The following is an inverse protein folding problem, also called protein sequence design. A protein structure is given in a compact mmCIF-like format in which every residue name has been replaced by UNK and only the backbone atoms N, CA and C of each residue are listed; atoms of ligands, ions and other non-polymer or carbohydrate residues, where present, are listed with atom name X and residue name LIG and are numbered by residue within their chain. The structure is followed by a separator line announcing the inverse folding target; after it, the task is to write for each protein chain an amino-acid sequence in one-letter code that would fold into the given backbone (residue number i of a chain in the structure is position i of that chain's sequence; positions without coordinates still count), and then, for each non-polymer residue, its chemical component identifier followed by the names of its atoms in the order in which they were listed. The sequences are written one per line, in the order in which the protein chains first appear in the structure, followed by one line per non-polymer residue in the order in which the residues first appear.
data_IF_806863069229
#
_entry.id   IF_806863069229
#
_cell.length_a   1.000
_cell.length_b   1.000
_cell.length_c   1.000
_cell.angle_alpha   90.00
_cell.angle_beta   90.00
_cell.angle_gamma   90.00
#
_symmetry.space_group_name_H-M   'P 1'
#
loop_
_entity.id
_entity.type
_entity.pdbx_description
1 polymer ?
#
# COMPACT_ATOMS: atom_id res chain seq x y z
N UNK A 1 0.67 -20.62 9.71
CA UNK A 1 0.98 -19.63 8.19
C UNK A 1 2.27 -18.66 8.11
N UNK A 2 3.11 -18.69 7.51
CA UNK A 2 4.24 -18.22 7.47
C UNK A 2 3.78 -16.49 7.29
N UNK A 3 4.48 -15.40 8.28
CA UNK A 3 3.85 -14.01 8.14
C UNK A 3 4.41 -13.37 6.72
N UNK A 4 3.92 -12.93 6.09
CA UNK A 4 4.38 -12.01 4.97
C UNK A 4 4.96 -10.92 5.58
N UNK A 5 6.21 -10.29 4.78
CA UNK A 5 7.24 -9.05 5.54
C UNK A 5 8.29 -9.85 6.59
N UNK A 6 8.48 -10.79 6.84
CA UNK A 6 8.96 -11.65 7.76
C UNK A 6 10.60 -10.94 7.33
N UNK A 7 11.45 -12.20 6.83
CA UNK A 7 12.61 -12.30 6.35
C UNK A 7 12.74 -10.92 4.78
N UNK A 8 11.60 -10.99 4.69
CA UNK A 8 11.50 -10.35 2.87
C UNK A 8 11.63 -8.32 3.44
N UNK A 9 11.54 -8.29 4.82
CA UNK A 9 11.24 -6.85 5.17
C UNK A 9 12.88 -6.60 5.50
N UNK A 10 14.10 -7.37 5.55
CA UNK A 10 15.38 -7.16 5.56
C UNK A 10 15.61 -6.21 4.75
N UNK A 11 15.45 -7.00 3.37
CA UNK A 11 15.90 -6.44 1.98
C UNK A 11 14.71 -5.34 1.40
N UNK A 12 13.91 -5.24 2.25
CA UNK A 12 12.46 -4.17 1.13
C UNK A 12 13.36 -3.16 0.97
N UNK A 13 14.10 -2.35 1.97
CA UNK A 13 14.40 -0.91 1.16
C UNK A 13 15.35 -0.67 0.42
N UNK A 14 16.28 -2.00 0.07
CA UNK A 14 17.02 -2.12 -1.21
C UNK A 14 16.16 -2.46 -2.00
N UNK A 15 15.61 -3.74 -1.79
CA UNK A 15 14.48 -3.72 -3.15
C UNK A 15 14.01 -2.63 -3.57
N UNK A 16 13.48 -1.62 -3.18
CA UNK A 16 12.98 -0.48 -3.77
C UNK A 16 12.94 0.69 -3.76
N UNK A 17 14.65 0.36 -3.52
CA UNK A 17 15.35 1.85 -3.54
C UNK A 17 15.40 2.79 -4.75
N UNK A 18 15.28 2.51 -5.46
CA UNK A 18 14.70 2.85 -7.15
C UNK A 18 13.41 3.69 -6.67
N UNK A 19 12.39 3.22 -5.83
CA UNK A 19 11.22 3.65 -6.06
C UNK A 19 10.97 4.97 -4.99
N UNK A 20 10.32 6.12 -6.25
CA UNK A 20 10.21 7.36 -5.74
C UNK A 20 9.26 7.94 -4.81
N UNK A 21 9.47 7.28 -3.52
CA UNK A 21 8.26 7.84 -2.64
C UNK A 21 8.10 9.33 -2.66
N UNK A 22 8.96 9.88 -3.08
CA UNK A 22 8.88 11.45 -2.91
C UNK A 22 8.02 12.19 -4.12
N UNK A 23 7.86 10.85 -5.51
CA UNK A 23 7.26 11.16 -6.16
C UNK A 23 5.87 10.89 -6.55
N UNK A 24 5.68 9.98 -5.84
CA UNK A 24 4.36 9.17 -5.27
C UNK A 24 3.56 10.48 -4.33
N UNK A 25 4.05 10.84 -3.20
CA UNK A 25 3.50 11.54 -2.25
C UNK A 25 3.36 12.84 -2.44
N UNK A 26 4.04 13.26 -4.04
CA UNK A 26 3.88 14.66 -4.24
C UNK A 26 2.41 14.82 -5.03
N UNK A 27 1.88 13.40 -6.17
CA UNK A 27 1.36 13.47 -6.48
C UNK A 27 -0.07 13.00 -5.74
N UNK A 28 -0.04 12.40 -4.34
CA UNK A 28 -0.84 12.01 -3.38
C UNK A 28 -1.34 13.34 -3.05
N UNK A 29 -0.35 14.07 -2.72
CA UNK A 29 -0.25 15.73 -2.49
C UNK A 29 -1.29 16.69 -2.81
N UNK A 30 -0.92 16.97 -4.24
CA UNK A 30 -1.95 17.42 -5.09
C UNK A 30 -3.47 17.30 -4.54
N UNK A 31 -3.80 16.10 -4.90
CA UNK A 31 -4.84 15.42 -4.62
C UNK A 31 -5.53 15.88 -2.69
N UNK A 32 -4.44 15.45 -2.02
CA UNK A 32 -5.04 15.78 -0.36
C UNK A 32 -5.41 17.76 -0.38
N UNK A 33 -4.42 18.21 -1.01
CA UNK A 33 -4.86 19.76 -1.64
C UNK A 33 -5.79 20.23 -1.86
N UNK A 34 -6.40 19.33 -2.96
CA UNK A 34 -7.85 19.98 -3.97
C UNK A 34 -8.89 19.56 -2.89
N UNK A 35 -8.88 18.46 -1.96
CA UNK A 35 -9.95 17.66 -1.51
C UNK A 35 -10.43 17.86 -0.01
N UNK A 36 -9.50 17.97 0.69
CA UNK A 36 -8.53 17.94 1.42
C UNK A 36 -8.40 19.68 2.59
N UNK A 37 -7.22 20.23 1.75
CA UNK A 37 -6.35 20.78 2.20
C UNK A 37 -5.29 20.55 2.76
N UNK A 38 -3.89 21.99 3.56
CA UNK A 38 -3.02 21.36 3.99
C UNK A 38 -3.29 21.37 5.83
N UNK A 39 -1.87 20.73 5.90
CA UNK A 39 -1.01 20.72 7.42
C UNK A 39 -2.70 19.84 7.86
N UNK A 40 -2.65 18.27 7.88
CA UNK A 40 -3.84 18.03 7.77
C UNK A 40 -3.75 16.71 8.74
N UNK A 41 -4.35 16.10 10.07
CA UNK A 41 -4.30 14.68 10.47
C UNK A 41 -4.19 13.54 9.37
N UNK A 42 -3.28 12.49 8.72
CA UNK A 42 -3.28 11.82 8.33
C UNK A 42 -3.01 10.39 9.04
N UNK A 43 -4.04 9.58 8.41
CA UNK A 43 -3.83 8.11 8.94
C UNK A 43 -3.80 7.01 7.86
N UNK A 44 -2.03 6.65 7.56
CA UNK A 44 -1.90 5.69 6.87
C UNK A 44 -1.76 4.27 7.32
N UNK A 45 -2.56 3.60 6.27
CA UNK A 45 -3.16 1.95 6.52
C UNK A 45 -2.03 0.91 5.91
N UNK A 46 -1.12 0.29 6.32
CA UNK A 46 -0.48 -0.37 5.74
C UNK A 46 1.51 -0.11 5.13
N UNK A 47 1.82 0.88 6.08
CA UNK A 47 2.73 1.75 5.60
C UNK A 47 3.72 1.65 5.74
N UNK A 48 4.07 -0.11 5.72
CA UNK A 48 5.25 -1.16 5.61
C UNK A 48 6.60 -0.10 6.27
N UNK A 49 8.00 -0.07 5.60
CA UNK A 49 8.51 0.79 6.30
C UNK A 49 8.88 2.32 6.30
N UNK A 50 7.65 3.31 6.71
CA UNK A 50 6.78 3.98 6.22
C UNK A 50 7.57 4.99 5.34
N UNK A 51 8.07 4.33 4.28
CA UNK A 51 8.67 6.04 2.97
C UNK A 51 7.24 6.93 2.85
N UNK A 52 6.24 6.54 2.53
CA UNK A 52 5.13 7.67 2.17
C UNK A 52 4.84 8.34 3.46
N UNK A 53 4.65 7.86 4.73
CA UNK A 53 4.60 8.46 6.19
C UNK A 53 5.61 9.37 6.24
N UNK A 54 6.65 9.58 5.91
CA UNK A 54 7.84 9.78 6.15
C UNK A 54 7.96 11.22 5.12
N UNK A 55 7.76 11.41 3.79
CA UNK A 55 8.01 12.01 3.07
C UNK A 55 6.51 13.28 3.11
N UNK A 56 5.50 11.97 3.31
CA UNK A 56 4.48 13.07 3.92
C UNK A 56 4.46 14.24 5.24
N UNK A 57 5.29 13.77 6.09
CA UNK A 57 5.28 14.58 7.11
C UNK A 57 6.60 15.79 6.67
N UNK A 58 7.32 15.28 6.19
CA UNK A 58 7.99 16.90 5.23
C UNK A 58 7.45 17.88 5.01
N UNK A 59 5.98 17.34 4.64
CA UNK A 59 4.87 18.19 3.99
C UNK A 59 4.36 19.06 5.03
N UNK A 60 4.34 18.45 5.95
CA UNK A 60 3.92 19.65 7.35
C UNK A 60 2.58 18.54 7.69
N UNK A 61 2.31 17.46 7.77
CA UNK A 61 1.01 16.68 8.34
C UNK A 61 1.23 16.02 9.38
N UNK A 62 0.31 16.00 10.30
CA UNK A 62 0.21 14.44 11.51
C UNK A 62 0.20 13.57 11.09
N UNK A 63 0.92 12.64 11.47
CA UNK A 63 1.07 11.21 10.44
C UNK A 63 0.89 10.20 11.90
N UNK A 64 -0.16 9.11 11.54
CA UNK A 64 -0.18 7.88 12.54
C UNK A 64 -0.32 6.80 11.32
N UNK A 65 0.55 5.75 11.48
CA UNK A 65 0.62 5.07 10.40
C UNK A 65 0.68 4.00 10.80
N UNK A 66 0.40 2.18 10.10
CA UNK A 66 0.15 1.41 10.96
C UNK A 66 0.30 0.07 9.68
N UNK A 67 1.06 -0.87 10.74
CA UNK A 67 1.40 -2.38 9.75
C UNK A 67 1.24 -3.14 10.55
N UNK A 68 1.22 -4.55 9.91
CA UNK A 68 1.00 -5.25 10.61
C UNK A 68 1.91 -6.22 10.74
N UNK A 69 3.35 -5.92 10.27
CA UNK A 69 4.55 -6.71 10.37
C UNK A 69 5.47 -5.76 11.57
N UNK A 70 5.60 -6.34 12.73
CA UNK A 70 6.67 -5.62 13.58
C UNK A 70 7.86 -5.38 12.86
N UNK A 71 8.08 -5.92 12.23
CA UNK A 71 9.79 -5.97 11.59
C UNK A 71 9.91 -4.58 10.51
N UNK A 72 8.30 -4.50 9.89
CA UNK A 72 8.34 -2.83 8.91
C UNK A 72 8.22 -1.95 10.33
N UNK A 73 7.51 -2.11 10.80
CA UNK A 73 7.15 -1.03 12.22
C UNK A 73 8.98 -0.73 12.77
N UNK A 74 9.19 -1.66 13.09
CA UNK A 74 10.49 -1.50 13.39
C UNK A 74 11.69 -0.84 12.86
N UNK A 75 11.76 -1.19 11.69
CA UNK A 75 12.29 -0.21 10.13
C UNK A 75 12.11 1.05 10.35
N UNK A 76 10.54 1.25 10.04
CA UNK A 76 9.62 2.97 9.95
C UNK A 76 10.35 3.83 10.98
N UNK A 77 10.61 3.10 12.66
CA UNK A 77 10.81 3.85 13.72
C UNK A 77 12.65 4.18 13.96
N UNK A 78 13.18 3.36 13.27
CA UNK A 78 14.45 3.48 12.58
C UNK A 78 14.89 4.53 11.94
N UNK A 79 13.84 4.70 10.98
CA UNK A 79 13.89 6.05 10.01
C UNK A 79 13.64 7.61 10.44
N UNK A 80 12.27 7.25 11.78
CA UNK A 80 11.89 8.57 12.15
C UNK A 80 12.86 8.99 13.29
N UNK A 81 13.42 9.49 12.65
CA UNK A 81 15.01 10.00 13.89
C UNK A 81 14.07 11.20 14.38
N UNK A 82 12.97 11.89 14.18
CA UNK A 82 12.64 13.18 15.23
C UNK A 82 11.61 12.59 15.81
N UNK A 83 11.49 11.57 15.86
CA UNK A 83 9.82 10.81 16.53
C UNK A 83 8.44 11.50 16.69
N UNK A 84 8.48 12.24 15.16
CA UNK A 84 7.18 13.22 14.96
C UNK A 84 6.46 11.97 14.20
N UNK A 85 6.23 10.57 13.66
CA UNK A 85 5.44 10.31 13.44
C UNK A 85 4.82 9.23 14.39
N UNK A 86 3.85 8.76 14.37
CA UNK A 86 3.37 7.45 15.13
C UNK A 86 3.24 6.56 14.18
N UNK A 87 3.92 5.71 14.36
CA UNK A 87 4.04 4.21 14.17
C UNK A 87 3.46 2.90 14.99
N UNK A 88 2.63 2.17 14.21
CA UNK A 88 1.69 1.09 15.28
C UNK A 88 1.70 0.27 15.05
N UNK A 89 2.33 -1.20 15.52
CA UNK A 89 2.07 -2.32 14.80
C UNK A 89 0.52 -3.24 15.11
N UNK A 90 -0.61 -3.30 14.31
CA UNK A 90 -1.87 -2.94 14.46
C UNK A 90 -2.65 -3.83 13.09
N UNK A 91 -3.82 -4.09 12.97
CA UNK A 91 -4.14 -4.89 11.93
C UNK A 91 -5.25 -3.45 11.43
N UNK A 92 -4.99 -2.99 10.53
CA UNK A 92 -6.40 -1.86 9.54
C UNK A 92 -7.76 -2.73 9.96
N UNK A 93 -7.32 -4.07 10.06
CA UNK A 93 -9.04 -4.44 10.04
C UNK A 93 -9.93 -4.04 11.74
N UNK A 94 -8.84 -3.79 12.34
CA UNK A 94 -9.21 -4.11 14.11
C UNK A 94 -8.68 -2.52 14.37
N UNK A 95 -8.25 -1.89 14.04
CA UNK A 95 -7.84 -0.12 14.16
C UNK A 95 -8.80 0.67 14.62
N UNK A 96 -9.56 1.22 15.35
CA UNK A 96 -10.29 2.50 15.33
C UNK A 96 -9.98 3.53 16.76
N UNK A 97 -9.39 4.51 16.16
CA UNK A 97 -8.64 5.54 17.13
C UNK A 97 -9.91 6.00 17.70
N UNK A 98 -9.62 7.28 19.11
CA UNK A 98 -10.26 8.03 19.76
C UNK A 98 -10.28 9.36 19.30
N UNK A 99 -8.87 9.75 18.29
CA UNK A 99 -8.80 10.91 17.45
C UNK A 99 -8.85 10.51 16.27
N UNK A 100 -9.68 11.34 15.56
CA UNK A 100 -10.08 11.90 14.53
C UNK A 100 -9.05 12.06 12.77
N UNK A 101 -9.16 12.10 12.21
CA UNK A 101 -7.89 11.81 11.01
C UNK A 101 -8.97 12.79 9.34
N UNK A 102 -8.44 14.09 9.48
CA UNK A 102 -8.84 14.19 7.98
C UNK A 102 -8.62 13.35 6.69
N UNK A 103 -7.34 12.71 6.74
CA UNK A 103 -7.60 11.62 5.30
C UNK A 103 -6.99 10.56 5.95
N UNK A 104 -7.24 9.25 5.01
CA UNK A 104 -7.29 7.73 5.05
C UNK A 104 -6.41 7.54 4.01
N UNK A 105 -5.23 7.28 3.90
CA UNK A 105 -4.18 6.83 3.07
C UNK A 105 -3.57 5.31 2.75
N UNK A 106 -4.33 4.39 1.48
CA UNK A 106 -3.44 2.67 1.69
C UNK A 106 -2.82 2.86 0.49
N UNK A 107 -1.36 2.80 0.29
CA UNK A 107 -0.83 2.89 -0.59
C UNK A 107 0.48 1.79 -0.98
N UNK A 108 0.20 1.92 -1.85
CA UNK A 108 1.07 0.56 -2.60
C UNK A 108 0.40 -1.01 -2.39
N UNK A 109 -0.79 -0.71 -3.24
CA UNK A 109 -1.90 -1.75 -3.79
C UNK A 109 -2.23 -2.89 -1.87
N UNK A 110 -2.67 -2.20 -0.64
CA UNK A 110 -2.82 -2.52 0.63
C UNK A 110 -3.81 -2.90 0.47
N UNK A 111 -5.42 -2.16 -0.37
CA UNK A 111 -6.38 -3.39 -0.31
C UNK A 111 -6.49 -4.09 -0.94
N UNK A 112 -5.20 -4.24 -1.62
CA UNK A 112 -5.99 -5.79 -2.32
C UNK A 112 -4.94 -6.83 -1.74
N UNK A 113 -4.17 -6.95 -0.32
CA UNK A 113 -4.20 -8.11 0.58
C UNK A 113 -5.49 -8.36 1.26
N UNK A 114 -6.66 -7.70 1.56
CA UNK A 114 -8.10 -8.18 1.63
C UNK A 114 -8.40 -8.96 0.76
N UNK A 115 -9.12 -10.23 1.10
CA UNK A 115 -8.87 -11.16 0.18
C UNK A 115 -10.46 -11.23 0.27
N UNK A 116 -11.04 -10.94 1.16
CA UNK A 116 -12.63 -11.56 1.22
C UNK A 116 -13.35 -10.12 1.26
N UNK A 117 -14.93 -10.17 0.64
CA UNK A 117 -15.73 -8.90 1.08
C UNK A 117 -15.92 -8.18 2.51
N UNK A 118 -15.91 -9.62 3.06
CA UNK A 118 -15.57 -8.83 4.58
C UNK A 118 -14.88 -8.28 4.88
N UNK A 119 -13.69 -7.92 4.96
CA UNK A 119 -12.58 -7.42 5.16
C UNK A 119 -12.31 -5.85 4.59
N UNK A 120 -12.98 -5.83 3.11
CA UNK A 120 -13.18 -4.74 2.58
C UNK A 120 -14.51 -3.63 3.34
N UNK A 121 -15.37 -4.60 3.91
CA UNK A 121 -16.35 -4.18 4.97
C UNK A 121 -15.90 -3.12 5.94
N UNK A 122 -15.13 -4.55 6.42
CA UNK A 122 -14.35 -3.80 7.98
C UNK A 122 -13.16 -2.49 7.28
N UNK A 123 -12.61 -2.60 6.20
CA UNK A 123 -11.97 -1.14 6.08
C UNK A 123 -12.94 -0.06 5.98
N UNK A 124 -13.79 -0.44 5.06
CA UNK A 124 -15.33 0.79 4.50
C UNK A 124 -15.56 1.44 6.24
N UNK A 125 -16.50 0.53 6.89
CA UNK A 125 -16.54 0.83 8.48
C UNK A 125 -15.96 1.21 9.40
N UNK A 126 -14.43 0.85 9.25
CA UNK A 126 -13.69 1.57 10.06
C UNK A 126 -13.06 2.80 9.48
N UNK A 127 -12.68 3.06 8.24
CA UNK A 127 -12.46 4.40 8.07
C UNK A 127 -13.27 5.25 8.21
N UNK A 128 -14.17 5.27 7.94
CA UNK A 128 -15.20 5.98 8.48
C UNK A 128 -15.81 6.42 9.85
N UNK A 129 -15.26 5.47 10.74
CA UNK A 129 -15.30 5.24 12.11
C UNK A 129 -14.10 6.63 12.62
N UNK A 130 -13.08 6.35 12.17
CA UNK A 130 -11.80 6.93 12.12
C UNK A 130 -11.64 8.75 11.47
N UNK A 131 -12.33 8.91 10.01
CA UNK A 131 -12.13 10.01 9.68
C UNK A 131 -13.61 10.84 10.13
N UNK A 132 -12.89 11.67 10.55
CA UNK A 132 -13.67 13.85 10.57
C UNK A 132 -15.32 13.62 9.03
N UNK A 133 -15.91 14.01 9.77
CA UNK A 133 -16.93 14.94 8.90
C UNK A 133 -16.54 15.31 7.74
N UNK A 134 -16.52 15.09 6.55
CA UNK A 134 -15.89 15.85 5.14
C UNK A 134 -14.94 14.68 4.83
N UNK A 135 -13.88 13.99 5.73
CA UNK A 135 -12.94 13.39 5.65
C UNK A 135 -12.67 12.53 3.98
N UNK A 136 -11.52 12.56 3.78
CA UNK A 136 -11.46 11.58 2.38
C UNK A 136 -10.42 10.39 3.00
N UNK A 137 -10.87 9.39 2.22
CA UNK A 137 -9.83 8.46 2.08
C UNK A 137 -9.62 7.90 0.65
N UNK A 138 -8.37 7.75 0.68
CA UNK A 138 -7.57 7.35 -1.08
C UNK A 138 -6.39 6.26 -0.91
N UNK A 139 -6.85 5.36 -1.82
CA UNK A 139 -6.04 4.38 -2.28
C UNK A 139 -6.00 3.85 -3.52
N UNK A 140 -4.73 3.34 -3.60
CA UNK A 140 -4.24 3.07 -5.01
C UNK A 140 -4.67 1.07 -4.40
N UNK A 141 -5.11 0.37 -5.99
CA UNK A 141 -5.27 -0.87 -6.57
C UNK A 141 -4.77 -1.67 -7.61
N UNK A 142 -4.79 -2.71 -7.70
CA UNK A 142 -4.61 -3.34 -8.88
C UNK A 142 -5.79 -3.38 -9.71
N UNK A 143 -5.93 -3.38 -10.48
CA UNK A 143 -7.15 -3.45 -11.43
C UNK A 143 -7.60 -4.53 -11.86
N UNK A 144 -8.55 -5.38 -11.88
CA UNK A 144 -8.74 -6.47 -12.08
C UNK A 144 -8.67 -6.58 -13.59
N UNK A 145 -9.65 -5.63 -14.23
CA UNK A 145 -9.88 -5.66 -15.96
C UNK A 145 -8.09 -5.41 -16.71
N UNK A 146 -6.98 -4.31 -15.70
CA UNK A 146 -5.72 -4.25 -16.40
C UNK A 146 -5.20 -5.61 -16.35
N UNK A 147 -5.25 -6.45 -15.39
CA UNK A 147 -4.33 -7.57 -15.14
C UNK A 147 -5.00 -8.87 -16.09
N UNK A 148 -6.61 -8.90 -16.85
CA UNK A 148 -6.96 -9.78 -17.89
C UNK A 148 -6.40 -9.03 -19.32
N UNK A 149 -6.52 -8.33 -19.53
CA UNK A 149 -5.83 -7.32 -20.52
C UNK A 149 -4.46 -7.63 -20.99
N UNK A 150 -3.55 -7.17 -19.70
CA UNK A 150 -1.71 -8.14 -19.75
C UNK A 150 -1.54 -8.55 -18.84
N UNK A 151 -1.10 -9.90 -19.49
CA UNK A 151 -0.89 -10.90 -17.74
C UNK A 151 0.45 -10.40 -17.60
N UNK A 152 0.55 -10.74 -16.09
CA UNK A 152 1.52 -10.52 -15.29
C UNK A 152 2.93 -11.29 -15.92
N UNK A 153 3.85 -10.97 -15.92
CA UNK A 153 5.15 -11.83 -16.78
C UNK A 153 6.07 -11.84 -15.60
N UNK A 154 7.13 -13.10 -15.36
CA UNK A 154 7.75 -13.40 -14.87
C UNK A 154 9.14 -12.44 -14.72
N UNK A 155 9.70 -12.24 -13.54
CA UNK A 155 10.66 -10.52 -13.57
C UNK A 155 11.85 -11.29 -13.06
N UNK A 156 12.97 -11.08 -13.29
CA UNK A 156 14.38 -11.70 -12.08
C UNK A 156 15.10 -9.80 -12.39
N UNK A 157 15.33 -9.23 -10.55
CA UNK A 157 15.66 -8.33 -10.10
C UNK A 157 16.87 -8.49 -9.59
N UNK A 158 17.71 -7.86 -10.02
CA UNK A 158 19.56 -8.10 -9.56
C UNK A 158 19.36 -6.25 -8.69
N UNK A 159 20.27 -6.55 -7.60
CA UNK A 159 20.59 -4.93 -6.76
C UNK A 159 21.72 -5.29 -6.17
N UNK A 160 22.83 -4.86 -6.48
CA UNK A 160 24.55 -4.64 -5.59
C UNK A 160 23.88 -3.65 -4.88
N UNK A 161 24.10 -4.18 -3.84
CA UNK A 161 25.17 -2.88 -3.14
C UNK A 161 25.79 -2.89 -1.86
N UNK A 162 26.93 -2.18 -1.68
CA UNK A 162 28.11 -2.95 -1.23
C UNK A 162 28.77 -3.96 -1.61
N UNK A 163 28.98 -5.24 -1.05
CA UNK A 163 29.08 -6.94 -1.07
C UNK A 163 27.75 -7.56 -1.20
N UNK A 164 26.85 -6.69 -1.21
CA UNK A 164 25.65 -7.66 -0.89
C UNK A 164 25.71 -7.63 -2.51
N UNK A 165 24.74 -8.91 -3.17
CA UNK A 165 24.40 -9.17 -3.94
C UNK A 165 22.66 -9.79 -3.76
N UNK A 166 21.87 -8.85 -4.14
CA UNK A 166 20.26 -9.41 -3.76
C UNK A 166 20.00 -9.56 -5.08
N UNK A 167 18.97 -11.24 -5.79
CA UNK A 167 18.69 -11.78 -6.32
C UNK A 167 17.38 -12.17 -6.41
N UNK A 168 16.53 -11.10 -6.66
CA UNK A 168 15.09 -11.47 -6.95
C UNK A 168 14.06 -11.96 -7.88
N UNK A 169 13.52 -13.24 -8.04
CA UNK A 169 13.19 -13.92 -9.25
C UNK A 169 11.54 -13.56 -8.41
N UNK A 170 10.48 -13.46 -9.91
CA UNK A 170 9.11 -12.78 -9.24
C UNK A 170 8.48 -13.77 -10.51
N UNK A 171 7.31 -14.80 -9.58
CA UNK A 171 6.77 -15.53 -10.48
C UNK A 171 5.17 -15.23 -10.08
N UNK A 172 5.03 -14.43 -10.95
CA UNK A 172 3.06 -13.63 -10.79
C UNK A 172 2.30 -15.09 -11.03
N UNK A 173 1.19 -15.11 -11.06
CA UNK A 173 -0.11 -16.02 -11.38
C UNK A 173 -1.34 -15.54 -11.09
N UNK A 174 -2.17 -15.61 -11.77
CA UNK A 174 -3.59 -15.21 -11.91
C UNK A 174 -4.97 -16.11 -11.93
N UNK A 175 -5.38 -16.48 -10.71
CA UNK A 175 -6.69 -17.43 -10.96
C UNK A 175 -7.66 -16.36 -11.12
N UNK A 176 -8.49 -16.43 -12.68
CA UNK A 176 -9.48 -15.89 -13.02
C UNK A 176 -10.99 -16.00 -12.39
N UNK A 177 -11.31 -17.45 -11.90
CA UNK A 177 -12.41 -17.69 -11.00
C UNK A 177 -12.10 -17.10 -9.85
N UNK A 178 -11.34 -17.36 -9.41
CA UNK A 178 -11.21 -17.21 -7.58
C UNK A 178 -11.10 -15.32 -7.49
N UNK A 179 -9.92 -14.30 -9.18
CA UNK A 179 -9.88 -13.42 -8.90
C UNK A 179 -8.38 -13.14 -7.89
N UNK A 180 -7.79 -14.18 -7.75
CA UNK A 180 -6.66 -14.05 -6.80
C UNK A 180 -5.73 -13.96 -7.70
N UNK A 181 -5.02 -13.12 -7.46
CA UNK A 181 -3.42 -12.75 -7.94
C UNK A 181 -2.25 -13.09 -7.00
N UNK A 182 -1.55 -14.18 -7.29
CA UNK A 182 -0.51 -14.37 -6.30
C UNK A 182 0.65 -14.47 -6.72
N UNK A 183 2.09 -13.74 -6.16
CA UNK A 183 3.09 -13.20 -6.55
C UNK A 183 4.30 -14.19 -5.91
N UNK A 184 4.65 -14.96 -6.50
CA UNK A 184 6.04 -15.57 -5.51
C UNK A 184 7.26 -15.29 -5.88
N UNK A 185 7.99 -14.86 -4.87
CA UNK A 185 9.12 -14.61 -4.66
C UNK A 185 10.25 -15.36 -4.36
N UNK A 186 11.31 -15.76 -4.63
CA UNK A 186 12.60 -16.42 -4.44
C UNK A 186 13.87 -15.41 -4.60
N UNK A 187 14.29 -15.01 -3.16
CA UNK A 187 15.16 -13.97 -2.63
C UNK A 187 16.28 -14.90 -2.40
N UNK A 188 17.59 -14.45 -3.27
CA UNK A 188 18.94 -14.82 -3.41
C UNK A 188 19.77 -13.88 -2.74
N UNK A 189 20.46 -14.26 -1.55
CA UNK A 189 21.22 -12.97 -1.24
C UNK A 189 22.43 -13.39 -1.24
N UNK A 190 23.46 -12.87 -1.59
CA UNK A 190 25.32 -13.20 -1.63
C UNK A 190 25.46 -11.93 -0.99
N UNK A 191 27.01 -12.40 -0.29
CA UNK A 191 28.07 -11.48 0.45
C UNK A 191 28.99 -11.93 -0.46
N UNK A 192 30.16 -11.15 -1.30
CA UNK A 192 31.04 -11.46 -1.92
C UNK A 192 30.91 -12.81 -2.61
N UNK A 193 30.08 -12.74 -3.77
CA UNK A 193 29.89 -14.23 -4.04
C UNK A 193 29.39 -15.20 -3.56
N UNK A 194 29.49 -15.02 -2.36
CA UNK A 194 28.91 -16.59 -1.46
C UNK A 194 27.47 -16.67 -1.04
N UNK A 195 26.70 -17.52 -1.38
CA UNK A 195 25.44 -17.63 -0.68
C UNK A 195 25.26 -17.45 0.78
N UNK A 196 24.74 -16.09 1.22
CA UNK A 196 24.01 -16.30 3.00
C UNK A 196 22.74 -16.51 3.00
N UNK A 197 21.69 -16.35 2.18
CA UNK A 197 20.79 -16.67 2.54
C UNK A 197 19.82 -17.01 0.92
N UNK A 198 18.88 -17.53 1.44
CA UNK A 198 17.84 -17.81 0.33
C UNK A 198 16.26 -18.68 0.57
N UNK A 199 15.16 -17.53 0.82
CA UNK A 199 14.33 -17.84 0.60
C UNK A 199 12.99 -17.55 0.05
N UNK A 200 11.65 -17.83 0.28
CA UNK A 200 10.78 -18.07 -0.69
C UNK A 200 9.62 -17.15 0.29
N UNK A 201 8.92 -16.53 -0.43
CA UNK A 201 7.67 -15.73 -0.01
C UNK A 201 6.89 -15.07 -0.78
N UNK A 202 5.58 -15.87 -0.41
CA UNK A 202 4.19 -15.55 -1.56
C UNK A 202 3.00 -14.33 -1.03
N UNK A 203 2.95 -13.49 -1.97
CA UNK A 203 2.01 -12.40 -1.41
C UNK A 203 0.80 -12.84 -1.87
N UNK A 204 -0.34 -12.77 -1.46
CA UNK A 204 -1.64 -13.39 -1.58
C UNK A 204 -2.63 -12.66 -1.76
N UNK A 205 -2.59 -11.65 -3.12
CA UNK A 205 -3.10 -10.83 -3.36
C UNK A 205 -5.19 -11.13 -4.04
N UNK A 206 -5.64 -10.24 -4.03
CA UNK A 206 -7.21 -10.28 -4.35
C UNK A 206 -7.68 -8.81 -5.21
N UNK A 207 -7.78 -9.07 -6.50
CA UNK A 207 -7.86 -8.27 -7.80
C UNK A 207 -9.93 -7.92 -7.19
N UNK A 208 -9.85 -6.78 -6.78
CA UNK A 208 -11.18 -6.45 -7.08
C UNK A 208 -11.77 -5.58 -8.41
N UNK A 209 -13.07 -5.48 -8.81
CA UNK A 209 -13.31 -4.92 -9.98
C UNK A 209 -13.94 -3.32 -9.21
N UNK A 210 -13.91 -2.52 -10.09
CA UNK A 210 -14.25 -1.12 -10.10
C UNK A 210 -15.87 -1.03 -9.40
N UNK A 211 -16.57 -1.81 -9.84
CA UNK A 211 -18.09 -1.67 -9.28
C UNK A 211 -18.16 -2.31 -7.97
N UNK A 212 -17.19 -3.55 -7.66
CA UNK A 212 -17.34 -4.02 -6.20
C UNK A 212 -16.54 -3.20 -5.19
N UNK A 213 -16.02 -2.43 -5.65
CA UNK A 213 -15.14 -1.41 -4.49
C UNK A 213 -16.62 -0.44 -4.35
N UNK A 214 -16.77 0.21 -5.31
CA UNK A 214 -17.73 1.02 -5.54
C UNK A 214 -19.15 0.52 -4.18
N UNK A 215 -19.42 -0.70 -4.87
CA UNK A 215 -20.78 -1.39 -3.89
C UNK A 215 -20.72 -1.65 -2.54
N UNK A 216 -19.11 -1.27 -2.26
CA UNK A 216 -18.85 -2.08 -0.43
C UNK A 216 -19.08 -0.17 0.07
N UNK A 217 -18.36 0.43 -0.35
CA UNK A 217 -18.44 2.12 0.09
C UNK A 217 -19.86 3.13 -0.17
N UNK A 218 -20.44 3.22 -0.98
CA UNK A 218 -21.47 3.75 -1.24
C UNK A 218 -22.35 4.28 -0.19
N UNK A 219 -22.49 3.57 0.63
CA UNK A 219 -23.33 2.97 2.08
C UNK A 219 -22.96 4.11 2.70
N UNK A 220 -21.42 4.88 2.61
CA UNK A 220 -20.60 5.20 3.68
C UNK A 220 -19.77 6.23 3.27
N UNK A 221 -19.54 6.85 2.02
CA UNK A 221 -18.66 7.33 0.92
C UNK A 221 -19.62 7.55 -0.32
N UNK A 222 -18.62 8.95 -0.57
CA UNK A 222 -19.44 9.21 -2.09
C UNK A 222 -18.12 8.71 -2.57
N UNK A 223 -18.26 8.67 -4.23
CA UNK A 223 -17.11 8.25 -5.08
C UNK A 223 -16.96 9.99 -5.75
N UNK A 224 -15.56 10.82 -5.34
CA UNK A 224 -15.26 11.63 -5.81
C UNK A 224 -14.40 11.63 -7.31
N UNK A 225 -13.77 10.72 -7.25
CA UNK A 225 -12.70 10.53 -8.72
C UNK A 225 -11.94 8.59 -8.36
N UNK A 226 -12.07 7.94 -9.80
CA UNK A 226 -11.24 6.81 -9.79
C UNK A 226 -10.46 7.34 -11.13
N UNK A 227 -9.12 7.41 -10.46
CA UNK A 227 -8.04 7.59 -11.64
C UNK A 227 -7.00 6.83 -12.21
N UNK A 228 -6.29 6.80 -12.97
CA UNK A 228 -5.23 6.06 -13.57
C UNK A 228 -3.97 6.12 -12.15
N UNK A 229 -3.51 5.28 -12.10
CA UNK A 229 -2.31 5.59 -10.81
C UNK A 229 -1.06 6.55 -11.55
N UNK A 230 -0.44 7.85 -10.78
CA UNK A 230 0.33 8.83 -11.03
C UNK A 230 -0.41 9.65 -12.51
N UNK A 231 -1.78 9.68 -12.14
CA UNK A 231 -2.02 10.77 -13.86
C UNK A 231 -3.80 10.83 -13.14
N UNK A 232 -3.86 11.92 -13.65
CA UNK A 232 -5.28 12.69 -12.92
C UNK A 232 -6.29 12.46 -14.27
N UNK A 233 -5.90 11.43 -15.12
CA UNK A 233 -7.44 10.91 -16.37
C UNK A 233 -7.69 9.81 -15.85
N UNK A 234 -9.26 9.61 -16.12
CA UNK A 234 -10.05 8.18 -15.56
C UNK A 234 -9.27 7.17 -15.59
N UNK A 235 -9.36 5.88 -14.93
CA UNK A 235 -9.12 4.47 -14.96
C UNK A 235 -9.35 4.30 -16.55
N UNK A 236 -8.88 3.22 -17.46
CA UNK A 236 -9.44 2.46 -18.55
C UNK A 236 -9.44 1.09 -17.67
N UNK A 237 -9.97 0.09 -18.85
CA UNK A 237 -10.01 -1.65 -18.72
C UNK A 237 -8.79 -1.89 -18.97
N UNK A 238 -8.09 -1.02 -19.71
CA UNK A 238 -6.58 -1.37 -19.60
C UNK A 238 -5.18 -1.38 -19.01
N UNK A 239 -5.69 -0.70 -17.94
CA UNK A 239 -4.25 0.11 -16.92
C UNK A 239 -4.41 -1.09 -15.78
N UNK A 240 -3.51 -1.41 -15.46
CA UNK A 240 -3.21 -2.18 -14.36
C UNK A 240 -3.15 -1.13 -12.91
N UNK A 241 -3.03 -0.14 -12.76
CA UNK A 241 -3.13 0.29 -11.33
C UNK A 241 -4.09 1.71 -11.22
N UNK A 242 -4.83 1.96 -10.38
CA UNK A 242 -5.98 2.69 -10.45
C UNK A 242 -5.90 3.43 -8.78
N UNK A 243 -6.20 4.50 -8.57
CA UNK A 243 -6.46 5.40 -7.26
C UNK A 243 -7.79 5.77 -7.11
N UNK A 244 -8.75 5.48 -5.97
CA UNK A 244 -9.98 6.03 -5.52
C UNK A 244 -9.37 7.38 -4.65
N UNK A 245 -10.83 7.99 -4.96
CA UNK A 245 -10.69 9.05 -3.99
C UNK A 245 -12.21 9.08 -3.34
N UNK A 246 -12.49 8.71 -2.29
CA UNK A 246 -13.77 8.42 -1.88
C UNK A 246 -13.74 9.50 -0.84
N UNK A 247 -14.92 10.58 -0.51
CA UNK A 247 -15.76 11.40 0.90
C UNK A 247 -16.17 11.16 1.51
N UNK A 248 -16.27 11.21 3.18
CA UNK A 248 -17.05 10.39 4.15
C UNK A 248 -18.43 10.97 3.75
N UNK A 249 -19.93 10.64 3.66
CA UNK A 249 -20.71 11.46 3.62
C UNK A 249 -21.37 11.71 5.23
#
# INVERSE_FOLDING_TARGET
MKKIFSKYADYYDLLYKNKSYKRETNYIEKIINKYAGKKLKILELGCGSGGHALELKKKGHAITALDTSKKMIEIANKKNLNNDITFIQKDLKKFISKKKFDVIILLFHVVNFLKQKKELKKLSTNSYKNLKKNGIIIFDFINLNGVIADKPKKKIKVIKHKELTITRKTKPFFIKKKKLFNVEFEMIINNRNKLIDKFFETHKLRLHSLDEIIKIFESKFSTINVFKWMKFSKISKKDWFGLYILKKN
#
